data_IF_106838165588
#
_entry.id   IF_106838165588
#
_cell.length_a   1.000
_cell.length_b   1.000
_cell.length_c   1.000
_cell.angle_alpha   90.00
_cell.angle_beta   90.00
_cell.angle_gamma   90.00
#
_symmetry.space_group_name_H-M   'P 1'
#
loop_
_entity.id
_entity.type
_entity.pdbx_description
1 polymer ?
#
# COMPACT_ATOMS: atom_id res chain seq x y z
N UNK A 1 -24.61 10.52 18.50
CA UNK A 1 -23.60 9.72 18.07
C UNK A 1 -23.41 9.06 16.80
N UNK A 2 -23.24 9.48 15.22
CA UNK A 2 -23.44 8.80 14.22
C UNK A 2 -22.99 7.61 13.67
N UNK A 3 -24.13 6.62 13.68
CA UNK A 3 -23.24 4.85 13.83
C UNK A 3 -22.36 5.42 11.77
N UNK A 4 -21.00 4.60 12.43
CA UNK A 4 -20.50 4.74 10.83
C UNK A 4 -20.81 3.02 10.52
N UNK A 5 -21.58 3.55 9.14
CA UNK A 5 -22.07 2.06 8.46
C UNK A 5 -20.86 1.89 7.74
N UNK A 6 -20.36 0.57 8.62
CA UNK A 6 -19.49 0.10 7.40
C UNK A 6 -20.12 -0.64 6.67
N UNK A 7 -19.90 -0.19 5.61
CA UNK A 7 -20.35 -0.54 3.97
C UNK A 7 -19.34 -1.63 3.58
N UNK A 8 -19.36 -2.85 4.05
CA UNK A 8 -18.07 -4.08 4.04
C UNK A 8 -18.81 -4.73 2.58
N UNK A 9 -19.13 -4.22 1.94
CA UNK A 9 -19.66 -5.39 0.75
C UNK A 9 -18.51 -5.61 -0.53
N UNK A 10 -17.65 -5.64 0.06
CA UNK A 10 -16.15 -6.25 -0.70
C UNK A 10 -16.71 -7.51 -1.24
N UNK A 11 -17.23 -7.87 -2.30
CA UNK A 11 -17.76 -8.99 -3.44
C UNK A 11 -15.74 -9.42 -3.24
N UNK A 12 -16.09 -10.87 -2.92
CA UNK A 12 -15.52 -11.83 -2.69
C UNK A 12 -14.30 -11.97 -4.20
N UNK A 13 -14.83 -11.20 -5.57
CA UNK A 13 -13.98 -11.50 -6.41
C UNK A 13 -12.87 -10.85 -7.02
N UNK A 14 -11.91 -10.75 -5.68
CA UNK A 14 -10.63 -9.57 -5.92
C UNK A 14 -9.26 -10.50 -5.90
N UNK A 15 -9.01 -11.62 -6.19
CA UNK A 15 -7.83 -12.56 -6.04
C UNK A 15 -6.35 -11.40 -6.08
N UNK A 16 -6.46 -10.55 -7.08
CA UNK A 16 -5.45 -9.72 -7.54
C UNK A 16 -4.89 -8.63 -5.86
N UNK A 17 -6.36 -8.09 -5.22
CA UNK A 17 -5.77 -7.39 -4.75
C UNK A 17 -5.84 -7.69 -3.09
N UNK A 18 -6.64 -9.03 -2.92
CA UNK A 18 -5.83 -10.08 -1.95
C UNK A 18 -4.78 -10.17 -1.83
N UNK A 19 -3.58 -10.68 -2.76
CA UNK A 19 -2.61 -10.87 -3.44
C UNK A 19 -1.82 -9.63 -2.87
N UNK A 20 -2.19 -8.32 -3.57
CA UNK A 20 -1.49 -7.15 -3.30
C UNK A 20 -1.33 -6.82 -1.92
N UNK A 21 -2.43 -6.92 -0.99
CA UNK A 21 -2.29 -7.02 0.70
C UNK A 21 -1.45 -7.08 1.08
N UNK A 22 -1.26 -8.98 0.77
CA UNK A 22 -0.83 -9.91 1.79
C UNK A 22 0.72 -9.39 1.25
N UNK A 23 1.00 -9.35 0.22
CA UNK A 23 2.32 -8.80 -0.69
C UNK A 23 2.51 -7.68 0.59
N UNK A 24 1.93 -6.72 0.56
CA UNK A 24 2.61 -5.42 0.92
C UNK A 24 2.44 -5.60 2.79
N UNK A 25 1.43 -6.32 3.57
CA UNK A 25 1.57 -6.66 5.05
C UNK A 25 3.24 -7.34 4.76
N UNK A 26 3.68 -8.12 4.00
CA UNK A 26 4.76 -8.41 4.13
C UNK A 26 6.12 -7.76 4.06
N UNK A 27 6.36 -6.96 3.40
CA UNK A 27 7.38 -6.46 2.65
C UNK A 27 7.53 -4.57 2.53
N UNK A 28 6.27 -4.38 3.42
CA UNK A 28 5.82 -2.55 3.59
C UNK A 28 7.11 -2.23 4.60
N UNK A 29 7.59 -1.30 4.29
CA UNK A 29 8.52 -0.58 5.75
C UNK A 29 7.56 0.08 6.58
N UNK A 30 8.78 0.81 7.71
CA UNK A 30 7.63 1.38 8.41
C UNK A 30 7.50 3.21 8.05
N UNK A 31 8.37 3.42 7.24
CA UNK A 31 8.15 5.07 6.24
C UNK A 31 7.33 4.73 4.66
N UNK A 32 7.18 4.00 4.69
CA UNK A 32 5.77 3.72 3.94
C UNK A 32 5.18 5.05 3.64
N UNK A 33 4.24 5.52 4.60
CA UNK A 33 3.38 7.04 3.97
C UNK A 33 4.01 7.56 3.30
N UNK A 34 5.23 8.18 3.81
CA UNK A 34 5.95 9.10 3.37
C UNK A 34 6.72 8.93 1.89
N UNK A 35 6.88 7.44 1.66
CA UNK A 35 7.57 6.96 0.53
C UNK A 35 6.27 6.96 -0.94
N UNK A 36 5.00 6.04 -0.55
CA UNK A 36 4.11 6.36 -1.04
C UNK A 36 3.70 7.65 -1.60
N UNK A 37 3.65 8.77 -0.80
CA UNK A 37 3.17 9.82 -0.98
C UNK A 37 4.03 10.02 -2.54
N UNK A 38 5.35 10.32 -1.89
CA UNK A 38 6.52 10.73 -2.80
C UNK A 38 6.58 9.63 -4.47
N UNK A 39 6.07 8.52 -4.47
CA UNK A 39 5.75 7.81 -5.67
C UNK A 39 4.63 8.40 -6.31
N UNK A 40 3.56 8.57 -5.68
CA UNK A 40 2.46 9.23 -6.29
C UNK A 40 2.56 10.61 -7.20
N UNK A 41 3.62 11.23 -6.33
CA UNK A 41 4.03 12.41 -6.84
C UNK A 41 4.79 12.67 -7.98
N UNK A 42 5.97 11.47 -7.97
CA UNK A 42 6.54 11.15 -9.45
C UNK A 42 6.44 10.80 -10.39
N UNK A 43 4.84 10.22 -10.27
CA UNK A 43 3.78 9.77 -11.24
C UNK A 43 2.82 10.75 -11.97
N UNK A 44 2.98 12.24 -11.74
CA UNK A 44 2.72 13.69 -11.52
C UNK A 44 1.05 13.45 -10.94
N UNK A 45 0.75 13.16 -10.09
CA UNK A 45 -0.59 12.96 -9.57
C UNK A 45 -0.59 14.25 -8.03
N UNK A 46 -1.43 14.34 -7.76
CA UNK A 46 -1.98 15.19 -6.74
C UNK A 46 -1.24 14.35 -5.33
N UNK A 47 -0.64 15.02 -4.15
CA UNK A 47 -0.05 14.11 -2.66
C UNK A 47 -1.25 13.93 -2.33
N UNK A 48 -1.81 12.38 -2.49
CA UNK A 48 -2.68 12.05 -1.30
C UNK A 48 -2.43 13.01 0.33
N UNK A 49 -3.76 12.06 1.08
CA UNK A 49 -3.03 13.00 2.56
C UNK A 49 -2.60 11.30 3.16
N UNK A 50 -2.16 11.76 4.09
CA UNK A 50 -1.13 10.29 5.32
C UNK A 50 -2.83 9.70 5.40
N UNK A 51 -3.97 10.30 6.08
CA UNK A 51 -5.07 9.64 6.63
C UNK A 51 -5.44 8.64 5.54
N UNK A 52 -5.59 8.70 4.13
CA UNK A 52 -6.26 8.80 2.62
C UNK A 52 -5.18 7.26 2.63
N UNK A 53 -4.13 7.07 2.76
CA UNK A 53 -2.98 6.02 2.34
C UNK A 53 -3.56 4.92 3.40
N UNK A 54 -3.60 5.05 4.49
CA UNK A 54 -3.63 4.66 6.06
C UNK A 54 -5.37 3.64 5.87
N UNK A 55 -6.21 4.58 5.29
CA UNK A 55 -7.17 3.42 5.07
C UNK A 55 -7.35 2.79 3.86
N UNK A 56 -6.46 3.07 2.67
CA UNK A 56 -5.94 1.68 1.90
C UNK A 56 -5.33 0.71 2.20
N UNK A 57 -4.34 0.82 3.01
CA UNK A 57 -3.84 -0.12 3.41
C UNK A 57 -4.08 -0.96 4.79
N UNK A 58 -5.12 -0.15 5.53
CA UNK A 58 -6.35 -1.10 6.09
C UNK A 58 -7.41 -1.58 5.30
N UNK A 59 -7.76 -1.39 4.34
CA UNK A 59 -8.69 -1.87 3.60
C UNK A 59 -9.72 -1.02 3.52
N UNK A 60 -10.08 -0.45 4.19
CA UNK A 60 -11.03 0.59 4.85
C UNK A 60 -11.82 1.34 3.54
N UNK A 61 -10.88 1.64 2.58
CA UNK A 61 -11.17 1.93 1.33
C UNK A 61 -10.45 1.48 0.15
N UNK A 62 -11.44 1.70 -1.08
CA UNK A 62 -10.77 1.01 -2.17
C UNK A 62 -10.25 2.13 -3.05
N UNK A 63 -9.01 2.54 -3.20
CA UNK A 63 -7.81 3.58 -4.31
C UNK A 63 -6.92 2.70 -5.04
N UNK A 64 -7.28 2.42 -6.39
CA UNK A 64 -6.18 1.53 -7.03
C UNK A 64 -4.75 1.97 -7.08
N UNK A 65 -4.78 3.07 -7.69
CA UNK A 65 -3.55 3.91 -7.53
C UNK A 65 -2.46 4.23 -6.13
N UNK A 66 -3.45 4.52 -5.41
CA UNK A 66 -2.76 3.88 -4.12
C UNK A 66 -2.21 2.48 -3.51
N UNK A 67 -3.41 1.81 -3.80
CA UNK A 67 -3.08 0.88 -3.51
C UNK A 67 -2.22 0.47 -4.72
N UNK A 68 -1.51 0.47 -6.07
CA UNK A 68 -0.69 0.11 -6.80
C UNK A 68 0.79 0.95 -6.08
N UNK A 69 0.71 1.90 -5.81
CA UNK A 69 2.02 2.46 -5.07
C UNK A 69 2.28 2.23 -4.17
N UNK A 70 1.56 1.24 -2.92
CA UNK A 70 1.78 0.66 -1.54
C UNK A 70 2.60 -0.79 -2.05
N UNK A 71 2.17 -1.40 -3.43
CA UNK A 71 2.76 -2.72 -3.72
C UNK A 71 4.32 -2.25 -4.48
N UNK A 72 4.20 -1.33 -5.20
CA UNK A 72 5.45 -0.76 -5.70
C UNK A 72 6.92 0.03 -4.63
N UNK A 73 6.29 0.26 -3.39
CA UNK A 73 7.09 0.73 -2.08
C UNK A 73 7.70 -0.91 -1.61
N UNK A 74 5.98 -1.45 -1.47
CA UNK A 74 6.83 -2.73 -0.72
C UNK A 74 8.33 -3.96 -1.44
N UNK A 75 7.50 -3.49 -3.15
CA UNK A 75 8.99 -4.32 -4.15
C UNK A 75 9.96 -3.70 -4.13
N UNK A 76 10.03 -2.30 -3.85
CA UNK A 76 11.81 -2.04 -3.73
C UNK A 76 11.87 -2.19 -2.58
N UNK A 77 11.12 -2.42 -1.24
CA UNK A 77 11.79 -2.60 0.41
C UNK A 77 12.43 -4.15 0.28
N UNK A 78 11.38 -5.02 -0.64
CA UNK A 78 11.82 -6.12 -0.66
C UNK A 78 13.51 -6.40 -1.82
N UNK A 79 12.75 -6.05 -2.66
CA UNK A 79 14.56 -6.31 -3.68
C UNK A 79 15.99 -5.33 -2.49
N UNK A 80 15.39 -4.48 -2.01
CA UNK A 80 16.91 -3.32 -1.25
C UNK A 80 17.24 -4.67 -0.13
N UNK A 81 16.44 -5.14 0.65
CA UNK A 81 16.56 -6.07 1.49
C UNK A 81 17.30 -7.34 1.15
N UNK A 82 16.81 -8.18 -0.20
CA UNK A 82 17.29 -9.32 -0.73
C UNK A 82 18.87 -8.61 -0.71
N UNK A 83 19.20 -7.19 -1.86
CA UNK A 83 20.02 -6.69 -2.20
C UNK A 83 21.25 -7.43 -0.90
N UNK A 84 20.87 -6.22 0.18
CA UNK A 84 21.51 -6.44 1.55
C UNK A 84 22.25 -7.80 1.90
N UNK A 85 21.11 -8.98 1.68
CA UNK A 85 21.23 -10.40 2.62
C UNK A 85 22.10 -10.80 1.57
N UNK A 86 22.48 -10.79 0.04
CA UNK A 86 23.71 -11.21 -1.09
C UNK A 86 24.66 -10.63 -0.67
N UNK A 87 24.82 -9.50 0.22
CA UNK A 87 26.22 -8.98 0.16
C UNK A 87 26.87 -9.28 1.71
N UNK A 88 25.63 -9.98 2.40
CA UNK A 88 26.22 -10.19 3.97
C UNK A 88 26.62 -11.79 3.97
N UNK A 89 25.78 -12.38 2.83
CA UNK A 89 26.69 -13.96 2.79
C UNK A 89 27.42 -14.11 2.24
#
# INVERSE_FOLDING_TARGET
MSKLINNNDFKEDNSHNQKAYEFINKHLPSTYVDLTINRIVEKGQSAPTKSLIRNVKNRTILRNDILLALVEVANENKLAIERINLLIS
#
